data_IF_735022863235
#
_entry.id   IF_735022863235
#
_cell.length_a   1.000
_cell.length_b   1.000
_cell.length_c   1.000
_cell.angle_alpha   90.00
_cell.angle_beta   90.00
_cell.angle_gamma   90.00
#
_symmetry.space_group_name_H-M   'P 1'
#
loop_
_entity.id
_entity.type
_entity.pdbx_description
1 polymer ?
#
# COMPACT_ATOMS: atom_id res chain seq x y z
N UNK A 1 -16.31 -12.10 23.16
CA UNK A 1 -17.21 -11.98 22.40
C UNK A 1 -17.18 -9.99 22.83
N UNK A 2 -16.56 -9.02 22.30
CA UNK A 2 -16.27 -7.53 22.38
C UNK A 2 -16.09 -7.33 21.42
N UNK A 3 -17.36 -6.72 20.14
CA UNK A 3 -17.52 -5.88 19.22
C UNK A 3 -17.18 -4.05 20.00
N UNK A 4 -15.70 -3.65 19.43
CA UNK A 4 -15.59 -2.38 19.82
C UNK A 4 -15.86 -1.12 18.72
N UNK A 5 -17.27 -1.19 19.20
CA UNK A 5 -18.15 -0.03 18.25
C UNK A 5 -17.12 0.72 18.30
N UNK A 6 -16.21 1.44 17.85
CA UNK A 6 -15.75 2.46 17.76
C UNK A 6 -16.29 3.76 16.43
N UNK A 7 -17.47 3.74 16.68
CA UNK A 7 -18.11 4.60 15.81
C UNK A 7 -17.73 6.39 16.07
N UNK A 8 -16.88 6.71 15.33
CA UNK A 8 -16.28 8.11 14.63
C UNK A 8 -17.58 8.47 14.07
N UNK A 9 -17.58 10.24 14.51
CA UNK A 9 -19.02 10.26 13.39
C UNK A 9 -18.00 11.26 12.22
N UNK A 10 -18.56 10.71 11.13
CA UNK A 10 -18.19 10.79 9.92
C UNK A 10 -17.83 9.59 8.90
N UNK A 11 -17.32 8.88 9.37
CA UNK A 11 -16.78 7.51 9.06
C UNK A 11 -17.75 6.98 8.23
N UNK A 12 -17.46 6.06 7.20
CA UNK A 12 -18.13 5.35 6.28
C UNK A 12 -18.13 4.04 7.29
N UNK A 13 -19.25 3.41 7.65
CA UNK A 13 -19.12 2.03 8.36
C UNK A 13 -17.78 0.99 7.62
N UNK A 14 -17.24 0.19 8.29
CA UNK A 14 -16.23 -0.85 8.00
C UNK A 14 -17.01 -1.52 6.61
N UNK A 15 -15.81 -1.53 5.69
CA UNK A 15 -16.41 -2.89 4.76
C UNK A 15 -16.61 -3.93 5.10
N UNK A 16 -17.28 -4.96 4.80
CA UNK A 16 -17.64 -6.31 5.18
C UNK A 16 -16.90 -7.55 4.86
N UNK A 17 -16.17 -7.01 3.12
CA UNK A 17 -15.62 -7.93 2.44
C UNK A 17 -14.50 -6.90 1.50
N UNK A 18 -13.01 -7.29 1.06
CA UNK A 18 -12.30 -6.98 0.53
C UNK A 18 -13.08 -6.33 -1.01
N UNK A 19 -13.80 -6.51 -1.63
CA UNK A 19 -14.68 -6.35 -2.99
C UNK A 19 -15.50 -5.12 -2.43
N UNK A 20 -16.12 -5.59 -1.72
CA UNK A 20 -17.09 -3.47 -0.68
C UNK A 20 -15.87 -2.54 -1.03
N UNK A 21 -14.67 -2.76 0.10
CA UNK A 21 -13.84 -1.84 0.07
C UNK A 21 -12.83 -1.45 -1.24
N UNK A 22 -12.95 -2.15 -2.10
CA UNK A 22 -12.06 -2.03 -3.36
C UNK A 22 -13.39 -1.17 -4.46
N UNK A 23 -14.26 -1.42 -4.45
CA UNK A 23 -15.47 -0.58 -5.10
C UNK A 23 -15.58 0.54 -4.64
N UNK A 24 -15.58 0.51 -2.79
CA UNK A 24 -15.71 2.02 -2.09
C UNK A 24 -14.85 3.20 -2.76
N UNK A 25 -13.14 2.30 -2.46
CA UNK A 25 -11.92 2.69 -3.07
C UNK A 25 -11.87 3.26 -4.31
N UNK A 26 -12.30 2.47 -5.45
CA UNK A 26 -12.89 2.75 -7.08
C UNK A 26 -13.78 3.81 -7.48
N UNK A 27 -14.80 4.23 -6.79
CA UNK A 27 -15.78 5.58 -6.17
C UNK A 27 -15.39 6.10 -6.23
N UNK A 28 -14.55 6.61 -5.06
CA UNK A 28 -14.18 7.59 -4.64
C UNK A 28 -13.09 8.00 -5.44
N UNK A 29 -11.83 7.16 -6.07
CA UNK A 29 -11.28 7.69 -7.16
C UNK A 29 -11.77 8.55 -8.07
N UNK A 30 -12.99 7.55 -8.55
CA UNK A 30 -13.63 8.15 -9.69
C UNK A 30 -14.46 9.98 -9.32
N UNK A 31 -14.88 9.64 -8.07
CA UNK A 31 -15.04 10.75 -7.77
C UNK A 31 -13.69 12.20 -7.75
N UNK A 32 -12.62 11.40 -7.14
CA UNK A 32 -11.64 12.42 -7.56
C UNK A 32 -11.36 12.75 -8.66
N UNK A 33 -11.56 12.18 -10.11
CA UNK A 33 -10.68 12.11 -11.45
C UNK A 33 -11.86 12.92 -11.84
N UNK A 34 -12.81 13.21 -11.30
CA UNK A 34 -14.20 14.26 -11.98
C UNK A 34 -13.59 15.94 -11.84
N UNK A 35 -13.28 15.72 -10.37
CA UNK A 35 -12.63 16.65 -9.34
C UNK A 35 -11.26 17.78 -9.90
N UNK A 36 -10.74 16.66 -10.74
CA UNK A 36 -9.60 16.99 -11.47
C UNK A 36 -9.75 17.20 -13.22
N UNK A 37 -11.04 16.82 -13.94
CA UNK A 37 -10.99 16.89 -15.24
C UNK A 37 -10.75 18.72 -15.70
N UNK A 38 -10.00 18.57 -17.12
CA UNK A 38 -9.53 19.94 -17.22
C UNK A 38 -10.84 21.39 -17.37
N UNK A 39 -11.94 21.21 -17.29
CA UNK A 39 -13.02 22.02 -17.31
C UNK A 39 -13.05 22.87 -15.93
N UNK A 40 -12.71 21.59 -14.87
CA UNK A 40 -12.69 22.14 -13.50
C UNK A 40 -11.67 23.11 -13.28
N UNK A 41 -10.61 22.60 -13.80
CA UNK A 41 -9.28 22.85 -13.28
C UNK A 41 -8.79 23.72 -14.11
N UNK A 42 -9.72 24.38 -15.21
CA UNK A 42 -9.18 25.84 -16.25
C UNK A 42 -10.64 26.45 -16.07
N UNK A 43 -11.62 25.98 -15.35
CA UNK A 43 -12.64 27.21 -15.27
C UNK A 43 -12.45 28.58 -13.93
N UNK A 44 -13.71 29.01 -13.84
CA UNK A 44 -13.15 29.93 -13.14
C UNK A 44 -12.97 29.50 -11.73
N UNK A 45 -13.65 28.62 -11.30
CA UNK A 45 -13.98 28.06 -9.87
C UNK A 45 -12.91 26.91 -9.85
N UNK A 46 -11.73 27.10 -10.43
CA UNK A 46 -9.97 26.15 -10.03
C UNK A 46 -10.13 26.42 -8.70
N UNK A 47 -9.60 25.25 -8.28
CA UNK A 47 -8.88 24.77 -6.89
C UNK A 47 -7.54 25.47 -6.83
N UNK A 48 -7.62 26.21 -5.65
CA UNK A 48 -6.00 26.93 -5.64
C UNK A 48 -5.29 26.10 -5.59
N UNK A 49 -4.19 26.59 -6.24
CA UNK A 49 -2.93 25.78 -6.21
C UNK A 49 -2.40 25.22 -4.65
N UNK A 50 -2.31 25.65 -3.75
CA UNK A 50 -2.48 25.10 -2.56
C UNK A 50 -3.23 23.65 -2.04
N UNK A 51 -4.57 24.06 -2.68
CA UNK A 51 -5.35 22.82 -2.30
C UNK A 51 -4.79 21.65 -3.23
N UNK A 52 -4.85 22.30 -4.58
CA UNK A 52 -4.12 21.01 -5.71
C UNK A 52 -2.72 19.99 -4.83
N UNK A 53 -1.81 21.30 -4.43
CA UNK A 53 -0.42 20.62 -3.71
C UNK A 53 -1.12 19.71 -2.80
N UNK A 54 -1.92 20.10 -1.55
CA UNK A 54 -2.34 19.11 -0.70
C UNK A 54 -3.27 17.65 -1.19
N UNK A 55 -3.69 17.92 -2.11
CA UNK A 55 -4.29 16.51 -2.76
C UNK A 55 -3.29 15.48 -3.24
N UNK A 56 -2.32 16.69 -3.70
CA UNK A 56 -1.52 15.68 -4.47
C UNK A 56 -0.62 14.44 -3.34
N UNK A 57 -0.47 15.74 -2.27
CA UNK A 57 0.08 14.82 -0.75
C UNK A 57 -0.82 13.92 -0.35
N UNK A 58 -1.86 14.01 -0.51
CA UNK A 58 -2.78 13.04 0.07
C UNK A 58 -3.13 11.87 -0.75
N UNK A 59 -3.01 12.00 -2.03
CA UNK A 59 -3.02 10.56 -3.31
C UNK A 59 -1.24 10.30 -2.78
N UNK A 60 -0.89 10.70 -2.73
CA UNK A 60 0.74 9.77 -2.98
C UNK A 60 0.77 9.12 -1.46
N UNK A 61 0.19 9.70 -0.76
CA UNK A 61 0.11 8.99 1.02
C UNK A 61 -1.02 7.78 0.72
N UNK A 62 -1.97 7.91 0.18
CA UNK A 62 -3.11 6.49 -0.03
C UNK A 62 -2.23 5.78 -0.74
N UNK A 63 -1.95 5.94 -2.33
CA UNK A 63 -1.35 5.11 -2.70
C UNK A 63 -0.41 4.17 -2.47
N UNK A 64 0.60 4.86 -1.57
CA UNK A 64 1.60 4.20 -0.94
C UNK A 64 0.76 3.24 0.49
N UNK A 65 -0.07 3.22 0.73
CA UNK A 65 -1.14 2.78 1.90
C UNK A 65 -1.46 1.58 0.63
N UNK A 66 -1.96 1.70 -0.11
CA UNK A 66 -2.05 0.90 -1.20
C UNK A 66 -1.24 -0.40 -1.68
N UNK A 67 -0.03 0.15 -1.91
CA UNK A 67 1.08 -0.60 -2.28
C UNK A 67 1.39 -1.26 -0.93
N UNK A 68 1.35 -1.05 0.45
CA UNK A 68 1.49 -2.04 1.56
C UNK A 68 0.87 -3.18 1.75
N UNK A 69 -0.64 -2.87 1.20
CA UNK A 69 -1.83 -3.79 1.17
C UNK A 69 -1.72 -4.48 -0.17
N UNK A 70 -1.50 -4.35 -1.18
CA UNK A 70 -0.98 -5.46 -2.37
C UNK A 70 0.17 -5.85 -1.67
N UNK A 71 1.51 -5.52 -1.46
CA UNK A 71 2.37 -6.53 -0.96
C UNK A 71 2.55 -7.35 0.15
N UNK A 72 1.50 -7.14 0.85
CA UNK A 72 1.01 -8.06 2.17
C UNK A 72 0.08 -8.90 1.31
N UNK A 73 -0.28 -8.93 -0.01
CA UNK A 73 -1.08 -10.54 -0.43
C UNK A 73 -0.17 -11.19 -1.74
N UNK A 74 0.76 -10.54 -1.81
CA UNK A 74 1.11 -11.34 -3.08
C UNK A 74 2.18 -12.42 -2.85
N UNK A 75 2.40 -12.64 -1.40
CA UNK A 75 3.42 -13.99 -0.83
C UNK A 75 2.40 -15.35 -0.75
N UNK A 76 1.26 -14.67 -0.06
CA UNK A 76 0.29 -15.30 -0.19
C UNK A 76 -0.35 -16.04 -1.16
N UNK A 77 -0.88 -14.66 -2.40
CA UNK A 77 -1.15 -16.01 -3.35
C UNK A 77 0.20 -15.97 -4.53
N UNK A 78 1.02 -16.11 -4.08
CA UNK A 78 2.03 -17.56 -4.17
C UNK A 78 2.50 -19.02 -3.44
N UNK A 79 1.74 -19.02 -2.46
CA UNK A 79 1.89 -19.67 -1.83
C UNK A 79 0.52 -20.60 -1.58
N UNK A 80 -0.18 -20.06 -2.23
CA UNK A 80 -1.85 -20.84 -2.69
C UNK A 80 -1.68 -21.62 -3.68
N UNK A 81 -0.45 -21.05 -4.83
CA UNK A 81 -0.24 -21.73 -5.82
C UNK A 81 -1.62 -22.14 -6.92
N UNK A 82 -2.48 -21.64 -7.22
CA UNK A 82 -3.94 -21.64 -8.19
C UNK A 82 -3.38 -21.30 -9.39
N UNK A 83 -2.76 -20.15 -9.31
CA UNK A 83 -1.54 -19.40 -10.24
C UNK A 83 -1.06 -20.11 -11.56
N UNK A 84 -1.01 -21.61 -11.05
CA UNK A 84 -0.32 -22.10 -11.91
C UNK A 84 -1.24 -22.80 -12.66
N UNK A 85 -2.66 -23.15 -12.68
CA UNK A 85 -3.48 -23.73 -13.21
C UNK A 85 -3.57 -22.86 -14.68
N UNK A 86 -3.48 -21.61 -15.24
CA UNK A 86 -3.35 -21.65 -16.62
C UNK A 86 -2.59 -21.74 -17.15
N UNK A 87 -1.66 -22.20 -16.91
CA UNK A 87 -0.41 -23.36 -18.10
C UNK A 87 0.41 -22.28 -18.47
N UNK A 88 0.37 -20.81 -18.49
CA UNK A 88 1.48 -20.37 -19.29
C UNK A 88 2.74 -19.88 -18.73
N UNK A 89 2.53 -19.78 -17.37
CA UNK A 89 3.32 -19.22 -16.83
C UNK A 89 4.19 -20.36 -15.06
N UNK A 90 5.46 -20.43 -15.53
CA UNK A 90 6.68 -21.52 -14.69
C UNK A 90 6.82 -20.83 -13.43
N UNK A 91 6.68 -19.28 -13.32
CA UNK A 91 7.11 -19.19 -11.62
C UNK A 91 6.06 -17.72 -12.14
N UNK A 92 5.86 -17.83 -10.63
CA UNK A 92 5.23 -16.15 -9.88
C UNK A 92 5.01 -14.94 -10.27
N UNK A 93 6.66 -14.95 -10.62
CA UNK A 93 7.21 -13.61 -11.08
C UNK A 93 6.78 -13.40 -12.67
N UNK A 94 6.47 -14.57 -13.56
CA UNK A 94 6.63 -14.45 -14.75
C UNK A 94 4.61 -14.24 -14.76
N UNK A 95 3.87 -15.30 -14.08
CA UNK A 95 2.45 -14.75 -14.04
C UNK A 95 2.30 -13.60 -13.57
N UNK A 96 2.96 -12.95 -12.51
CA UNK A 96 2.09 -11.54 -11.77
C UNK A 96 2.42 -10.32 -12.89
N UNK A 97 3.64 -11.04 -13.73
CA UNK A 97 3.73 -9.57 -14.87
C UNK A 97 3.08 -9.66 -16.05
N UNK A 98 2.43 -11.14 -16.54
CA UNK A 98 1.38 -11.21 -17.21
C UNK A 98 -0.39 -10.37 -16.95
N UNK A 99 -0.79 -10.77 -15.63
CA UNK A 99 -1.83 -10.62 -15.17
C UNK A 99 -1.74 -9.48 -14.90
N UNK A 100 -0.69 -8.08 -14.18
CA UNK A 100 -0.80 -7.13 -14.06
C UNK A 100 -0.34 -5.94 -14.95
N UNK A 101 -0.07 -6.90 -16.05
CA UNK A 101 0.45 -5.52 -17.58
C UNK A 101 1.96 -5.08 -17.30
N UNK A 102 3.09 -5.81 -16.47
CA UNK A 102 4.34 -4.80 -15.82
C UNK A 102 5.57 -5.63 -16.31
N UNK A 103 6.70 -4.84 -16.42
CA UNK A 103 7.98 -5.11 -16.71
C UNK A 103 8.27 -6.50 -15.95
N UNK A 104 9.03 -7.46 -16.28
CA UNK A 104 9.80 -8.43 -15.23
C UNK A 104 10.20 -7.90 -14.28
N UNK A 105 10.92 -7.07 -14.43
CA UNK A 105 11.82 -5.63 -13.48
C UNK A 105 10.84 -5.51 -12.04
N UNK A 106 10.01 -5.15 -12.71
CA UNK A 106 8.89 -4.38 -11.97
C UNK A 106 8.42 -5.64 -11.32
N UNK A 107 7.90 -6.97 -11.99
CA UNK A 107 7.19 -7.79 -10.82
C UNK A 107 8.49 -8.79 -9.96
N UNK A 108 9.37 -8.58 -10.20
CA UNK A 108 10.50 -9.08 -9.32
C UNK A 108 11.13 -8.14 -8.26
N UNK A 109 11.12 -6.83 -8.60
CA UNK A 109 10.98 -5.62 -7.58
C UNK A 109 9.99 -6.18 -6.38
N UNK A 110 8.46 -6.47 -6.77
CA UNK A 110 7.69 -6.44 -6.19
C UNK A 110 7.37 -7.28 -5.07
N UNK A 111 8.21 -8.55 -5.94
CA UNK A 111 7.77 -10.03 -5.26
C UNK A 111 8.87 -9.90 -4.33
N UNK A 112 10.51 -8.98 -4.58
CA UNK A 112 11.34 -8.90 -3.17
C UNK A 112 10.75 -7.64 -2.06
N UNK A 113 10.63 -7.01 -2.22
CA UNK A 113 9.57 -6.28 -1.30
C UNK A 113 8.84 -7.03 -0.54
N UNK A 114 7.91 -7.58 -1.38
CA UNK A 114 6.59 -8.39 -0.75
C UNK A 114 7.34 -9.43 0.47
N UNK A 115 8.20 -9.96 0.41
CA UNK A 115 8.82 -11.14 0.70
C UNK A 115 9.77 -10.23 1.97
N UNK A 116 10.43 -9.58 1.63
CA UNK A 116 11.06 -8.69 2.63
C UNK A 116 10.41 -7.83 3.55
N UNK A 117 9.36 -7.29 3.63
CA UNK A 117 8.08 -6.78 4.27
C UNK A 117 7.28 -7.76 5.03
N UNK A 118 7.20 -8.92 4.66
CA UNK A 118 6.97 -10.06 5.79
C UNK A 118 7.58 -10.77 6.59
N UNK A 119 8.94 -11.20 5.82
CA UNK A 119 9.88 -12.07 6.36
C UNK A 119 10.90 -11.31 7.63
N UNK A 120 11.18 -10.20 7.15
CA UNK A 120 12.51 -9.25 7.43
C UNK A 120 12.43 -8.27 8.15
N UNK A 121 10.95 -7.41 7.87
CA UNK A 121 10.63 -6.13 8.04
C UNK A 121 8.51 -5.94 8.84
N UNK A 122 8.28 -6.73 9.28
CA UNK A 122 6.22 -6.71 9.47
C UNK A 122 6.31 -5.58 10.37
N UNK A 123 6.88 -4.73 11.23
CA UNK A 123 6.79 -3.62 11.75
C UNK A 123 7.15 -2.62 10.50
N UNK A 124 7.67 -2.67 9.77
CA UNK A 124 7.56 -1.54 8.40
C UNK A 124 6.27 -1.71 7.18
N UNK A 125 5.79 -3.07 7.39
CA UNK A 125 5.02 -3.34 6.78
C UNK A 125 3.34 -2.97 7.33
N UNK A 126 3.52 -2.80 8.42
CA UNK A 126 1.95 -2.81 9.28
C UNK A 126 1.99 -1.09 8.97
N UNK A 127 3.40 -0.43 9.74
CA UNK A 127 3.14 1.33 9.09
C UNK A 127 3.09 1.61 7.66
N UNK A 128 3.28 1.05 6.79
CA UNK A 128 2.98 1.23 5.08
C UNK A 128 1.28 1.08 5.52
N UNK A 129 1.15 0.18 6.00
CA UNK A 129 -0.13 -0.30 5.61
C UNK A 129 -1.15 1.05 6.40
N UNK A 130 -1.00 1.21 7.88
CA UNK A 130 -1.54 2.31 8.59
C UNK A 130 -1.15 3.68 7.82
N UNK A 131 -0.15 3.72 6.93
CA UNK A 131 -0.36 5.16 6.29
C UNK A 131 0.75 6.20 7.22
N UNK A 132 1.47 5.84 8.34
CA UNK A 132 2.14 6.53 8.97
C UNK A 132 3.97 6.07 8.40
N UNK A 133 4.08 5.13 7.59
CA UNK A 133 5.29 5.44 6.66
C UNK A 133 5.09 5.59 5.55
N UNK A 134 6.03 6.60 4.89
CA UNK A 134 6.03 6.71 3.47
C UNK A 134 6.13 5.54 2.39
N UNK A 135 5.75 5.27 1.34
CA UNK A 135 6.14 3.98 0.66
C UNK A 135 7.85 3.88 -0.18
N UNK A 136 8.26 5.31 -0.22
CA UNK A 136 9.62 5.79 -0.75
C UNK A 136 10.58 5.33 0.89
N UNK A 137 10.34 5.34 1.99
CA UNK A 137 10.86 5.26 2.76
C UNK A 137 10.90 3.44 3.43
N UNK A 138 9.46 2.89 3.25
CA UNK A 138 9.64 1.26 3.14
C UNK A 138 10.32 0.48 1.88
N UNK A 139 10.62 1.44 1.08
CA UNK A 139 11.71 1.10 -0.23
C UNK A 139 12.86 0.51 -0.08
N UNK A 140 13.38 2.19 0.64
CA UNK A 140 15.00 2.26 1.00
C UNK A 140 15.17 1.32 2.00
N UNK A 141 14.06 0.85 2.87
CA UNK A 141 14.39 0.07 4.38
C UNK A 141 14.23 -1.23 3.85
N UNK A 142 13.70 -1.71 3.04
CA UNK A 142 13.50 -3.38 2.14
C UNK A 142 14.81 -3.49 1.56
N UNK A 143 15.17 -2.25 0.47
CA UNK A 143 16.38 -2.69 0.03
C UNK A 143 17.73 -2.59 1.22
N UNK A 144 17.95 -1.92 2.46
CA UNK A 144 19.17 -1.58 2.91
C UNK A 144 19.31 -2.42 4.06
N UNK A 145 17.93 -2.20 4.83
CA UNK A 145 18.09 -3.46 5.97
C UNK A 145 17.81 -4.86 6.10
N UNK A 146 17.00 -5.56 5.44
CA UNK A 146 17.28 -7.31 5.45
C UNK A 146 18.88 -7.20 5.19
N UNK A 147 19.94 -7.45 5.65
CA UNK A 147 21.13 -7.16 5.53
C UNK A 147 22.24 -7.26 6.61
N UNK A 148 21.50 -7.58 7.75
CA UNK A 148 21.67 -7.44 9.19
C UNK A 148 20.86 -7.45 10.31
N UNK A 149 20.70 -8.49 11.11
CA UNK A 149 19.87 -8.36 12.23
C UNK A 149 19.99 -6.99 12.98
N UNK A 150 20.93 -7.09 13.50
CA UNK A 150 20.85 -5.72 14.06
C UNK A 150 20.43 -4.51 13.45
N UNK A 151 20.57 -4.39 12.29
CA UNK A 151 19.95 -3.64 11.24
C UNK A 151 18.41 -3.29 11.27
N UNK A 152 17.84 -4.55 11.44
CA UNK A 152 16.57 -4.81 11.45
C UNK A 152 16.20 -4.10 12.85
N UNK A 153 16.63 -4.60 13.68
CA UNK A 153 16.09 -3.95 14.97
C UNK A 153 16.42 -2.68 15.40
N UNK A 154 17.33 -2.08 15.10
CA UNK A 154 17.83 -0.28 14.89
C UNK A 154 16.64 -0.18 14.23
N UNK A 155 16.26 -0.81 12.93
CA UNK A 155 15.62 0.67 12.38
C UNK A 155 13.14 0.44 13.14
N UNK A 156 13.47 -1.07 13.60
CA UNK A 156 12.16 -1.31 14.07
C UNK A 156 12.11 -0.45 15.50
N UNK A 157 13.05 -0.19 16.05
CA UNK A 157 13.19 1.05 16.92
C UNK A 157 12.97 2.53 16.93
N UNK A 158 13.81 3.08 15.68
CA UNK A 158 13.60 3.77 14.96
C UNK A 158 12.46 4.01 14.58
N UNK A 159 11.86 3.39 14.24
CA UNK A 159 9.73 3.52 13.52
C UNK A 159 9.59 3.79 14.54
N UNK A 160 9.38 3.09 15.59
CA UNK A 160 8.50 3.09 16.99
C UNK A 160 8.85 4.81 17.44
N UNK A 161 9.67 4.95 18.57
CA UNK A 161 10.55 6.52 18.48
C UNK A 161 9.86 7.37 17.62
N UNK A 162 9.65 7.39 16.51
CA UNK A 162 9.60 8.40 15.47
C UNK A 162 7.78 8.58 15.54
N UNK A 163 7.15 7.18 15.79
CA UNK A 163 5.61 7.60 15.45
C UNK A 163 4.91 7.58 16.31
N UNK A 164 5.95 7.38 17.91
CA UNK A 164 5.14 7.73 19.15
C UNK A 164 4.56 6.37 19.73
N UNK A 165 5.02 5.03 19.11
CA UNK A 165 4.17 4.21 19.78
C UNK A 165 5.63 3.39 20.46
N UNK A 166 5.92 3.46 21.84
CA UNK A 166 6.92 2.24 22.11
C UNK A 166 6.08 1.06 22.63
N UNK A 167 6.64 -0.07 21.88
CA UNK A 167 6.20 -1.20 21.82
C UNK A 167 7.10 -1.58 23.81
N UNK A 168 6.40 -1.64 24.28
CA UNK A 168 6.82 -2.33 26.08
C UNK A 168 6.81 -3.78 26.50
#
# INVERSE_FOLDING_TARGET
MVQSTNNMPGGLPPADSVEEALARIEAAVGDLAGLTGAEVLDGWDAPSITRLTQAHTRIRRVTGRLDGVRFTLLPRIEAEGSWRSGGMARAFTTWLRVREGVSSSTARKDMTIARRLTTALPVTRERLVAGTLGADHARVMTEVAPTSETRQDALAWLIDVRTGETTT
#
